data_IF_458397718279
#
_entry.id   IF_458397718279
#
_cell.length_a   1.000
_cell.length_b   1.000
_cell.length_c   1.000
_cell.angle_alpha   90.00
_cell.angle_beta   90.00
_cell.angle_gamma   90.00
#
_symmetry.space_group_name_H-M   'P 1'
#
loop_
_entity.id
_entity.type
_entity.pdbx_description
1 polymer ?
#
# COMPACT_ATOMS: atom_id res chain seq x y z
N UNK A 1 0.10 -4.55 23.54
CA UNK A 1 0.32 -5.56 22.01
C UNK A 1 -0.03 -5.06 20.92
N UNK A 2 0.76 -5.33 20.14
CA UNK A 2 0.48 -5.55 18.84
C UNK A 2 1.62 -7.17 17.70
N UNK A 3 0.57 -7.58 17.54
CA UNK A 3 0.88 -9.18 16.80
C UNK A 3 1.10 -8.52 15.48
N UNK A 4 1.88 -8.88 15.14
CA UNK A 4 1.94 -9.20 13.34
C UNK A 4 2.64 -10.34 12.97
N UNK A 5 2.03 -11.19 13.29
CA UNK A 5 2.25 -12.95 12.87
C UNK A 5 2.68 -12.79 11.68
N UNK A 6 3.89 -13.86 11.04
CA UNK A 6 3.95 -14.86 9.43
C UNK A 6 5.17 -15.36 10.20
N UNK A 7 4.20 -16.89 10.09
CA UNK A 7 5.37 -18.03 10.31
C UNK A 7 6.38 -18.49 9.31
N UNK A 8 7.67 -18.85 8.79
CA UNK A 8 8.40 -19.73 9.21
C UNK A 8 8.79 -19.66 7.79
N UNK A 9 9.94 -19.40 7.22
CA UNK A 9 11.50 -20.14 6.11
C UNK A 9 12.32 -18.76 5.95
N UNK A 10 12.68 -17.69 5.98
CA UNK A 10 12.92 -16.72 5.52
C UNK A 10 14.49 -16.22 6.15
N UNK A 11 15.24 -17.15 7.11
CA UNK A 11 15.75 -17.17 8.62
C UNK A 11 17.01 -16.42 8.27
N UNK A 12 18.02 -15.64 6.69
CA UNK A 12 19.57 -15.35 7.11
C UNK A 12 19.77 -14.77 6.10
N UNK A 13 19.12 -13.97 5.14
CA UNK A 13 19.40 -12.97 4.56
C UNK A 13 18.43 -11.45 4.66
N UNK A 14 17.73 -11.55 4.94
CA UNK A 14 16.37 -10.62 5.84
C UNK A 14 16.13 -10.44 7.01
N UNK A 15 17.25 -10.02 8.17
CA UNK A 15 17.06 -10.08 9.52
C UNK A 15 16.89 -8.51 10.44
N UNK A 16 16.84 -7.41 9.35
CA UNK A 16 16.72 -6.39 9.97
C UNK A 16 15.40 -5.55 9.06
N UNK A 17 14.71 -5.96 8.35
CA UNK A 17 13.59 -5.70 7.48
C UNK A 17 12.31 -6.07 7.88
N UNK A 18 12.51 -6.38 9.28
CA UNK A 18 11.05 -7.14 9.98
C UNK A 18 10.63 -6.97 11.29
N UNK A 19 11.87 -6.30 12.05
CA UNK A 19 12.33 -6.24 13.58
C UNK A 19 11.69 -4.52 13.91
N UNK A 20 11.79 -3.10 12.83
CA UNK A 20 11.49 -2.17 12.75
C UNK A 20 10.84 -1.73 11.38
N UNK A 21 10.25 -2.27 10.83
CA UNK A 21 9.44 -2.06 9.09
C UNK A 21 8.66 -0.64 10.07
N UNK A 22 8.80 0.31 9.58
CA UNK A 22 7.91 1.31 9.70
C UNK A 22 6.77 1.51 8.82
N UNK A 23 5.49 1.80 9.59
CA UNK A 23 4.16 1.47 9.02
C UNK A 23 4.14 2.56 7.81
N UNK A 24 4.36 2.71 6.80
CA UNK A 24 3.98 4.22 5.75
C UNK A 24 2.73 3.99 6.04
N UNK A 25 1.89 3.54 5.88
CA UNK A 25 0.59 3.46 5.60
C UNK A 25 -0.19 4.38 7.31
N UNK A 26 0.61 4.26 8.22
CA UNK A 26 0.00 5.27 9.39
C UNK A 26 0.36 6.88 8.86
N UNK A 27 0.90 7.19 7.87
CA UNK A 27 1.12 8.94 7.35
C UNK A 27 -0.34 8.44 6.25
N UNK A 28 -1.33 9.75 6.21
CA UNK A 28 -1.97 10.07 5.78
C UNK A 28 -1.32 10.90 4.44
N UNK A 29 -0.15 11.05 3.93
CA UNK A 29 0.18 11.22 2.42
C UNK A 29 0.62 10.17 1.92
N UNK A 30 1.13 9.05 2.32
CA UNK A 30 2.08 7.72 1.77
C UNK A 30 1.31 7.15 0.10
N UNK A 31 -0.66 7.10 0.11
CA UNK A 31 -1.19 6.47 -0.44
C UNK A 31 -2.26 7.25 -0.72
N UNK A 32 -2.56 7.81 -2.12
CA UNK A 32 -3.90 8.05 -2.30
C UNK A 32 -5.50 7.79 -1.48
N UNK A 33 -5.78 6.60 -2.02
CA UNK A 33 -6.12 5.94 -1.82
C UNK A 33 -6.11 4.76 -0.59
N UNK A 34 -5.69 3.38 -1.39
CA UNK A 34 -5.22 2.23 -0.37
C UNK A 34 -4.26 2.15 -0.35
N UNK A 35 -3.81 1.98 1.30
CA UNK A 35 -2.19 1.64 1.69
C UNK A 35 -2.37 0.36 2.69
N UNK A 36 -1.26 -0.38 1.61
CA UNK A 36 -0.77 -2.57 2.51
C UNK A 36 0.66 -1.79 2.95
N UNK A 37 0.29 -1.92 3.69
CA UNK A 37 2.16 -2.06 4.11
C UNK A 37 2.64 -3.99 4.36
N UNK A 38 3.85 -3.58 3.83
CA UNK A 38 4.64 -5.04 3.57
C UNK A 38 6.07 -4.35 4.40
N UNK A 39 6.42 -5.84 4.51
CA UNK A 39 7.78 -5.86 5.26
C UNK A 39 8.72 -5.54 4.26
N UNK A 40 9.32 -3.79 4.91
CA UNK A 40 10.61 -3.32 4.22
C UNK A 40 10.18 -2.48 3.18
N UNK A 41 8.63 -2.04 3.08
CA UNK A 41 7.86 -1.11 1.60
C UNK A 41 6.67 -1.23 2.18
N UNK A 42 5.99 -0.60 1.01
CA UNK A 42 4.39 -0.76 1.26
C UNK A 42 4.44 -0.57 -0.04
N UNK A 43 2.47 -1.39 -0.41
CA UNK A 43 2.33 -0.78 -1.51
C UNK A 43 0.68 0.03 -1.46
N UNK A 44 0.56 0.69 -2.44
CA UNK A 44 -0.69 1.66 -2.64
C UNK A 44 -1.65 1.03 -3.99
N UNK A 45 -2.41 0.97 -3.73
CA UNK A 45 -3.85 0.42 -4.78
C UNK A 45 -4.97 1.70 -4.44
N UNK A 46 -5.77 1.31 -5.47
CA UNK A 46 -6.75 2.18 -6.00
C UNK A 46 -7.91 1.45 -5.82
N UNK A 47 -9.22 1.80 -5.15
CA UNK A 47 -10.48 1.71 -5.61
C UNK A 47 -11.03 1.24 -6.53
N UNK A 48 -11.97 0.30 -7.26
CA UNK A 48 -12.77 0.27 -8.11
C UNK A 48 -13.05 1.18 -9.16
N UNK A 49 -12.50 1.49 -10.35
CA UNK A 49 -13.00 2.79 -11.21
C UNK A 49 -11.80 4.16 -11.14
N UNK A 50 -10.26 3.38 -10.36
CA UNK A 50 -9.11 3.97 -10.51
C UNK A 50 -7.95 3.01 -11.51
N UNK A 51 -6.71 3.70 -11.78
CA UNK A 51 -5.98 3.01 -12.06
C UNK A 51 -4.42 3.68 -11.42
N UNK A 52 -3.56 3.04 -10.49
CA UNK A 52 -2.74 3.39 -10.47
C UNK A 52 -1.57 4.21 -11.80
N UNK A 53 -1.44 5.27 -10.47
CA UNK A 53 -0.05 6.39 -11.67
C UNK A 53 1.16 5.72 -11.28
N UNK A 54 1.70 6.09 -12.54
CA UNK A 54 3.16 5.86 -12.47
C UNK A 54 4.47 5.64 -11.29
N UNK A 55 3.86 6.93 -11.01
CA UNK A 55 4.58 7.24 -9.61
C UNK A 55 3.88 5.95 -8.01
N UNK A 56 3.27 5.66 -8.49
CA UNK A 56 2.95 4.41 -7.42
C UNK A 56 1.98 4.45 -5.96
N UNK A 57 1.77 6.17 -5.84
CA UNK A 57 0.75 6.41 -4.70
C UNK A 57 -0.12 7.01 -5.08
N UNK A 58 0.03 7.80 -6.53
CA UNK A 58 -1.44 8.47 -7.30
C UNK A 58 -2.32 7.49 -7.55
N UNK A 59 -3.87 8.03 -7.78
CA UNK A 59 -4.71 7.55 -8.16
C UNK A 59 -5.34 8.48 -9.52
N UNK A 60 -5.63 7.36 -10.73
CA UNK A 60 -6.38 8.07 -11.90
C UNK A 60 -7.39 7.41 -12.31
N UNK A 61 -8.81 8.42 -12.68
CA UNK A 61 -9.97 7.61 -13.23
C UNK A 61 -9.31 7.18 -14.31
N UNK A 62 -10.05 5.70 -14.44
CA UNK A 62 -9.72 5.30 -16.28
C UNK A 62 -10.69 5.68 -16.47
N UNK A 63 -12.13 5.91 -16.49
CA UNK A 63 -13.35 6.60 -17.39
C UNK A 63 -13.87 7.58 -17.24
N UNK A 64 -13.12 8.87 -16.38
CA UNK A 64 -13.86 9.74 -15.74
C UNK A 64 -14.42 9.48 -14.39
N UNK A 65 -15.45 10.53 -13.68
CA UNK A 65 -14.77 10.71 -12.16
C UNK A 65 -16.18 9.09 -11.72
N UNK A 66 -15.40 8.10 -10.87
CA UNK A 66 -16.34 7.08 -10.57
C UNK A 66 -17.38 7.68 -9.84
N UNK A 67 -17.19 8.69 -9.35
CA UNK A 67 -18.66 9.52 -8.32
C UNK A 67 -19.56 9.79 -9.23
N UNK A 68 -19.13 10.56 -10.79
CA UNK A 68 -20.22 11.03 -11.97
C UNK A 68 -20.01 10.67 -12.74
N UNK A 69 -20.56 8.80 -13.38
CA UNK A 69 -20.47 8.35 -14.22
C UNK A 69 -21.19 9.39 -15.03
N UNK A 70 -20.85 9.91 -16.20
CA UNK A 70 -21.36 10.68 -17.32
C UNK A 70 -22.71 9.72 -17.62
N UNK A 71 -24.13 10.22 -17.71
CA UNK A 71 -25.12 9.38 -18.29
C UNK A 71 -25.16 9.26 -19.95
#
# INVERSE_FOLDING_TARGET
MRFCAVNEVDFIRFHLIGIRDSDECVTEDTCEQRCRNTIGSFQCSCVEGYELRADRTSCKAINGDPLFPTP
#
